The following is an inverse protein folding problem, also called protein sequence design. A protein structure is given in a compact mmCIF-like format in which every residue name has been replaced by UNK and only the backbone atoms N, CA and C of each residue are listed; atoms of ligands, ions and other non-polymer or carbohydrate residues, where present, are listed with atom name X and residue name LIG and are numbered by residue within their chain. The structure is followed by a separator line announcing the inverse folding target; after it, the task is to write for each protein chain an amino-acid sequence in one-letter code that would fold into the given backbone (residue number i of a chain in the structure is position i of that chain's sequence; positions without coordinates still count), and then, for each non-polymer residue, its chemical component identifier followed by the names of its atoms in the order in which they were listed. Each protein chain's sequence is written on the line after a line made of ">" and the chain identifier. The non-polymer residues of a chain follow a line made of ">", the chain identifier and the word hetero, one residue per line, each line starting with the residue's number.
data_IF_047256275884
#
_entry.id   IF_047256275884
#
_cell.length_a   1.000
_cell.length_b   1.000
_cell.length_c   1.000
_cell.angle_alpha   90.00
_cell.angle_beta   90.00
_cell.angle_gamma   90.00
#
_symmetry.space_group_name_H-M   'P 1'
#
loop_
_entity.id
_entity.type
_entity.pdbx_description
1 polymer ?
#
# COMPACT_ATOMS: atom_id res chain seq x y z
N UNK A 1 5.96 16.97 38.93
CA UNK A 1 7.19 17.01 39.10
C UNK A 1 6.81 16.63 37.33
N UNK A 2 7.40 16.54 36.42
CA UNK A 2 6.81 16.01 35.43
C UNK A 2 7.09 14.87 35.28
N UNK A 3 6.68 13.44 34.27
CA UNK A 3 6.89 12.69 34.21
C UNK A 3 8.34 12.01 33.67
N UNK A 4 9.50 11.52 33.94
CA UNK A 4 10.42 11.47 32.71
C UNK A 4 9.83 10.67 31.48
N UNK A 5 11.02 11.40 30.69
CA UNK A 5 10.57 10.68 28.89
C UNK A 5 10.55 9.59 28.66
N UNK A 6 11.14 8.03 29.31
CA UNK A 6 10.87 7.17 29.01
C UNK A 6 9.56 6.69 30.24
N UNK A 7 9.20 7.33 31.01
CA UNK A 7 8.34 6.49 31.70
C UNK A 7 6.37 7.04 30.34
N UNK A 8 6.75 8.24 30.01
CA UNK A 8 5.80 8.67 28.78
C UNK A 8 6.05 7.80 27.74
N UNK A 9 7.08 7.67 27.26
CA UNK A 9 7.46 6.55 26.22
C UNK A 9 6.96 5.23 25.91
N UNK A 10 7.11 4.80 27.39
CA UNK A 10 6.72 3.24 27.55
C UNK A 10 4.76 3.20 28.05
N UNK A 11 4.26 4.07 28.27
CA UNK A 11 2.82 5.00 28.59
C UNK A 11 2.21 4.83 26.93
N UNK A 12 3.26 5.08 26.19
CA UNK A 12 3.00 5.46 24.98
C UNK A 12 2.90 4.23 23.77
N UNK A 13 3.65 3.29 24.27
CA UNK A 13 3.53 1.78 23.29
C UNK A 13 5.08 2.55 22.31
N UNK A 14 6.03 3.13 22.72
CA UNK A 14 6.80 3.76 22.01
C UNK A 14 8.42 3.51 22.63
N UNK A 15 9.32 2.96 21.54
CA UNK A 15 10.93 3.05 22.38
C UNK A 15 11.48 4.51 22.67
N UNK A 16 12.31 5.01 23.59
CA UNK A 16 12.77 6.20 24.31
C UNK A 16 13.20 6.78 23.24
N UNK A 17 13.76 6.01 21.92
CA UNK A 17 14.40 6.91 21.24
C UNK A 17 13.34 7.22 20.61
N UNK A 18 12.31 6.85 19.81
CA UNK A 18 11.51 7.43 19.25
C UNK A 18 10.87 8.82 19.45
N UNK A 19 10.17 8.23 20.98
CA UNK A 19 9.78 9.59 21.69
C UNK A 19 10.84 10.61 21.79
N UNK A 20 11.98 10.75 22.17
CA UNK A 20 12.72 11.61 21.83
C UNK A 20 12.85 12.18 20.34
N UNK A 21 12.98 11.43 19.20
CA UNK A 21 12.77 12.20 17.84
C UNK A 21 11.48 13.19 18.03
N UNK A 22 10.59 12.17 18.12
CA UNK A 22 9.14 13.00 17.91
C UNK A 22 9.10 14.56 19.07
N UNK A 23 9.43 13.88 20.04
CA UNK A 23 9.79 15.46 21.36
C UNK A 23 10.15 16.48 20.12
N UNK A 24 11.77 16.34 19.35
CA UNK A 24 12.41 17.34 19.08
C UNK A 24 12.07 17.96 17.96
N UNK A 25 11.00 16.82 16.88
CA UNK A 25 10.65 17.80 15.87
C UNK A 25 9.48 18.20 16.05
N UNK A 26 8.80 18.59 17.14
CA UNK A 26 7.70 18.56 18.15
C UNK A 26 6.41 18.02 16.58
N UNK A 27 6.49 16.77 16.12
CA UNK A 27 5.90 16.52 15.02
C UNK A 27 5.19 15.29 15.28
N UNK A 28 4.12 14.55 15.15
CA UNK A 28 3.32 13.59 15.30
C UNK A 28 3.95 12.46 14.15
N UNK A 29 4.01 10.96 14.54
CA UNK A 29 4.71 10.15 13.89
C UNK A 29 4.01 10.16 11.99
N UNK A 30 2.93 10.68 12.26
CA UNK A 30 2.22 10.39 11.23
C UNK A 30 2.53 11.91 10.01
N UNK A 31 2.81 12.63 10.59
CA UNK A 31 3.53 14.03 9.91
C UNK A 31 4.65 13.71 9.99
N UNK A 32 5.53 12.81 10.13
CA UNK A 32 7.32 12.79 9.74
C UNK A 32 6.93 11.57 8.92
N UNK A 33 6.06 10.85 8.54
CA UNK A 33 6.35 9.47 8.05
C UNK A 33 6.28 10.24 6.55
N UNK A 34 7.19 9.58 5.60
CA UNK A 34 7.51 9.85 3.95
C UNK A 34 6.04 9.32 3.57
N UNK A 35 6.41 9.73 2.54
CA UNK A 35 5.24 8.97 1.16
C UNK A 35 5.80 8.64 1.08
N UNK A 36 5.62 7.32 0.50
CA UNK A 36 5.91 6.12 -0.02
C UNK A 36 5.80 6.70 -1.40
N UNK A 37 6.15 6.87 -2.20
CA UNK A 37 5.95 6.50 -3.73
C UNK A 37 6.55 5.25 -4.62
N UNK A 38 7.11 4.46 -3.09
CA UNK A 38 7.61 3.20 -4.48
C UNK A 38 6.39 2.12 -4.04
N UNK A 39 6.35 0.92 -5.36
CA UNK A 39 5.48 0.02 -4.95
C UNK A 39 6.66 -1.17 -3.86
N UNK A 40 6.16 -1.96 -3.20
CA UNK A 40 6.90 -3.19 -2.55
C UNK A 40 6.97 -4.40 -3.27
N UNK A 41 5.81 -4.50 -4.46
CA UNK A 41 5.87 -5.27 -5.28
C UNK A 41 6.12 -4.59 -6.66
N UNK A 42 6.29 -5.64 -8.13
CA UNK A 42 5.90 -5.33 -9.00
C UNK A 42 4.90 -5.78 -9.39
N UNK A 43 3.77 -4.80 -10.47
CA UNK A 43 2.90 -4.97 -10.47
C UNK A 43 2.73 -5.83 -11.82
N UNK A 44 1.64 -7.34 -11.33
CA UNK A 44 0.99 -8.33 -11.77
C UNK A 44 0.32 -8.03 -13.34
N UNK A 45 0.23 -7.12 -13.19
CA UNK A 45 -0.98 -6.56 -14.34
C UNK A 45 0.20 -5.98 -15.50
N UNK A 46 0.80 -5.68 -14.89
CA UNK A 46 1.96 -4.33 -16.10
C UNK A 46 2.39 -4.92 -17.32
N UNK A 47 2.52 -6.11 -17.99
CA UNK A 47 2.37 -7.10 -18.99
C UNK A 47 1.31 -6.97 -19.75
N UNK A 48 0.05 -6.56 -19.35
CA UNK A 48 -1.18 -6.96 -19.92
C UNK A 48 -1.92 -5.44 -19.87
N UNK A 49 -1.39 -4.46 -19.25
CA UNK A 49 -2.23 -3.41 -19.03
C UNK A 49 -3.15 -2.85 -20.41
N UNK A 50 -1.91 -2.23 -21.32
CA UNK A 50 -2.50 -2.01 -22.48
C UNK A 50 -3.95 -2.66 -22.76
N UNK A 51 -3.62 -4.33 -22.88
CA UNK A 51 -4.83 -4.75 -23.41
C UNK A 51 -6.28 -4.91 -22.30
N UNK A 52 -5.85 -4.69 -21.09
CA UNK A 52 -6.95 -4.25 -20.04
C UNK A 52 -7.66 -2.71 -20.39
N UNK A 53 -6.95 -1.83 -20.44
CA UNK A 53 -6.95 -0.49 -20.54
C UNK A 53 -7.79 -0.48 -22.30
N UNK A 54 -6.89 -0.76 -23.36
CA UNK A 54 -8.36 -1.21 -24.18
C UNK A 54 -9.97 -1.68 -24.28
N UNK A 55 -9.97 -3.16 -23.39
CA UNK A 55 -11.22 -3.34 -22.95
C UNK A 55 -12.38 -2.47 -22.56
N UNK A 56 -11.30 -1.86 -21.61
CA UNK A 56 -12.38 -0.74 -20.54
C UNK A 56 -12.09 0.71 -21.37
N UNK A 57 -11.62 1.06 -22.52
CA UNK A 57 -11.89 2.38 -23.06
C UNK A 57 -13.25 1.71 -24.02
N UNK A 58 -13.45 0.53 -24.72
CA UNK A 58 -14.65 -0.19 -25.70
C UNK A 58 -16.10 -0.39 -25.19
N UNK A 59 -15.69 -0.98 -23.37
CA UNK A 59 -17.18 -0.51 -22.48
C UNK A 59 -16.22 -0.92 -21.13
N UNK A 60 -16.57 0.67 -20.81
CA UNK A 60 -16.59 1.11 -19.40
C UNK A 60 -17.16 0.15 -18.26
N UNK A 61 -18.23 -0.62 -18.58
CA UNK A 61 -19.09 -1.40 -18.04
C UNK A 61 -18.82 -2.16 -17.75
N UNK A 62 -17.56 -2.76 -18.04
CA UNK A 62 -16.58 -4.01 -17.90
C UNK A 62 -16.53 -4.63 -16.49
N UNK A 63 -17.35 -5.52 -15.57
CA UNK A 63 -16.45 -5.69 -14.05
C UNK A 63 -15.11 -6.12 -14.56
N UNK A 64 -14.23 -6.04 -13.28
CA UNK A 64 -13.14 -6.49 -13.23
C UNK A 64 -13.03 -8.10 -13.06
N UNK A 65 -14.22 -8.40 -12.00
CA UNK A 65 -14.19 -9.98 -12.15
C UNK A 65 -14.36 -10.46 -13.68
N UNK A 66 -15.27 -10.44 -15.04
CA UNK A 66 -15.16 -10.64 -15.87
C UNK A 66 -13.78 -10.40 -16.79
N UNK A 67 -12.91 -9.31 -16.75
CA UNK A 67 -11.73 -8.72 -17.41
C UNK A 67 -10.72 -9.99 -16.53
N UNK A 68 -10.51 -10.16 -15.40
CA UNK A 68 -9.91 -11.16 -14.53
C UNK A 68 -9.99 -12.26 -15.25
N UNK A 69 -11.47 -13.31 -15.52
CA UNK A 69 -11.39 -14.56 -15.88
C UNK A 69 -10.89 -14.46 -17.41
N UNK A 70 -11.58 -13.10 -18.11
CA UNK A 70 -10.94 -13.40 -19.40
C UNK A 70 -9.22 -13.46 -19.29
N UNK A 71 -8.63 -12.82 -18.83
CA UNK A 71 -7.35 -12.86 -18.61
C UNK A 71 -6.57 -14.16 -17.93
N UNK A 72 -7.59 -14.49 -16.69
CA UNK A 72 -6.62 -16.32 -16.73
C UNK A 72 -6.98 -17.22 -17.90
N UNK A 73 -8.38 -17.07 -18.80
CA UNK A 73 -8.62 -18.06 -19.42
C UNK A 73 -7.18 -17.82 -21.09
N UNK A 74 -6.95 -16.51 -21.21
CA UNK A 74 -6.39 -16.11 -22.22
C UNK A 74 -4.81 -16.51 -22.05
N UNK A 75 -4.37 -16.47 -20.54
CA UNK A 75 -2.75 -16.64 -20.02
C UNK A 75 -2.78 -17.44 -18.78
N UNK A 76 -3.42 -18.99 -19.28
CA UNK A 76 -3.02 -19.72 -18.09
C UNK A 76 -2.40 -19.61 -17.68
N UNK A 77 -2.23 -20.18 -15.90
CA UNK A 77 -1.30 -20.28 -14.86
C UNK A 77 -0.33 -18.66 -14.77
N UNK A 78 -0.75 -17.63 -15.17
CA UNK A 78 -0.21 -16.60 -15.17
C UNK A 78 -0.69 -15.49 -14.12
N UNK A 79 -2.28 -16.34 -13.97
CA UNK A 79 -3.16 -15.06 -12.77
C UNK A 79 -3.88 -16.16 -11.76
N UNK A 80 -3.54 -16.09 -10.79
CA UNK A 80 -4.25 -16.72 -9.84
C UNK A 80 -5.58 -16.90 -9.20
N UNK A 81 -6.14 -17.44 -8.78
CA UNK A 81 -7.43 -17.47 -7.87
C UNK A 81 -7.12 -16.51 -6.69
N UNK A 82 -7.97 -15.76 -6.10
CA UNK A 82 -7.68 -14.35 -5.24
C UNK A 82 -6.61 -13.49 -5.58
N UNK A 83 -6.55 -13.51 -6.68
CA UNK A 83 -5.54 -12.00 -7.25
C UNK A 83 -6.24 -10.55 -7.06
N UNK A 84 -7.61 -10.59 -7.08
CA UNK A 84 -8.77 -9.51 -6.98
C UNK A 84 -9.42 -9.45 -5.82
#
# INVERSE_FOLDING_TARGET
>A
MGKTLRVAAVRADMDEKTARRYRRVGRLPSEVKPDRTWRTRPDSFASVWEEVKEKLEVNPGLEAKTLFQYLQRKYPGQFADGQL
#
